data_IF_721107285762
#
_entry.id   IF_721107285762
#
_cell.length_a   1.000
_cell.length_b   1.000
_cell.length_c   1.000
_cell.angle_alpha   90.00
_cell.angle_beta   90.00
_cell.angle_gamma   90.00
#
_symmetry.space_group_name_H-M   'P 1'
#
loop_
_entity.id
_entity.type
_entity.pdbx_description
1 polymer ?
#
# COMPACT_ATOMS: atom_id res chain seq x y z
N UNK A 1 -12.15 -11.36 3.79
CA UNK A 1 -10.67 -10.34 4.17
C UNK A 1 -9.53 -11.70 3.66
N UNK A 2 -8.88 -11.43 2.99
CA UNK A 2 -7.90 -12.01 3.04
C UNK A 2 -6.14 -11.84 4.00
N UNK A 3 -5.93 -10.18 4.03
CA UNK A 3 -5.37 -10.00 4.45
C UNK A 3 -5.00 -8.65 4.85
N UNK A 4 -4.64 -8.12 6.08
CA UNK A 4 -4.21 -6.46 6.71
C UNK A 4 -3.40 -6.40 6.88
N UNK A 5 -2.50 -5.37 6.20
CA UNK A 5 -1.16 -4.82 6.77
C UNK A 5 -1.28 -2.97 7.24
N UNK A 6 -1.29 -3.12 8.71
CA UNK A 6 -1.28 -1.56 9.25
C UNK A 6 0.54 -1.24 8.90
N UNK A 7 0.20 0.17 8.28
CA UNK A 7 1.87 1.01 7.53
C UNK A 7 2.12 1.37 8.32
N UNK A 8 3.05 0.66 9.28
CA UNK A 8 4.56 1.79 10.18
C UNK A 8 5.87 1.64 9.84
N UNK A 9 6.91 1.65 10.61
CA UNK A 9 8.06 1.71 10.03
C UNK A 9 8.16 0.14 9.19
N UNK A 10 9.22 0.93 7.77
CA UNK A 10 9.60 -0.03 6.79
C UNK A 10 8.54 0.39 6.03
N UNK A 11 7.65 1.03 5.80
CA UNK A 11 6.35 2.10 5.14
C UNK A 11 5.80 0.20 4.10
N UNK A 12 5.48 1.10 3.12
CA UNK A 12 4.28 -0.13 2.00
C UNK A 12 5.17 -1.08 1.75
N UNK A 13 6.38 -1.16 1.23
CA UNK A 13 7.54 -1.99 1.23
C UNK A 13 8.22 -3.18 2.03
N UNK A 14 7.97 -2.88 3.39
CA UNK A 14 8.23 -4.12 4.10
C UNK A 14 6.90 -4.34 4.70
N UNK A 15 6.06 -3.61 5.29
CA UNK A 15 4.39 -4.19 5.59
C UNK A 15 3.88 -5.05 5.20
N UNK A 16 3.97 -4.66 3.77
CA UNK A 16 2.00 -5.25 2.77
C UNK A 16 2.94 -6.97 2.54
N UNK A 17 3.78 -7.06 2.13
CA UNK A 17 4.62 -8.64 1.77
C UNK A 17 4.48 -9.57 3.05
N UNK A 18 4.56 -8.70 4.50
CA UNK A 18 4.50 -10.00 5.75
C UNK A 18 3.12 -10.46 5.91
N UNK A 19 2.26 -9.99 5.23
CA UNK A 19 0.92 -11.27 5.03
C UNK A 19 0.47 -11.62 4.24
N UNK A 20 1.57 -11.38 3.06
CA UNK A 20 1.34 -12.51 1.78
C UNK A 20 1.58 -13.59 1.70
N UNK A 21 0.68 -14.35 1.07
CA UNK A 21 1.62 -15.90 0.74
C UNK A 21 2.63 -15.96 -0.58
N UNK A 22 3.81 -16.79 -0.06
CA UNK A 22 4.86 -16.99 -1.07
C UNK A 22 4.55 -16.89 -2.61
N UNK A 23 5.58 -16.28 -3.25
CA UNK A 23 5.15 -16.44 -5.06
C UNK A 23 3.73 -15.29 -5.63
N UNK A 24 3.65 -14.06 -4.55
CA UNK A 24 2.88 -13.34 -4.86
C UNK A 24 3.35 -11.67 -5.06
N UNK A 25 3.05 -11.24 -5.70
CA UNK A 25 3.26 -9.71 -5.72
C UNK A 25 1.79 -8.59 -5.70
N UNK A 26 1.83 -7.66 -4.91
CA UNK A 26 1.18 -6.41 -4.92
C UNK A 26 1.35 -5.29 -6.07
N UNK A 27 0.54 -5.35 -7.05
CA UNK A 27 1.29 -4.21 -7.73
C UNK A 27 0.41 -2.73 -7.28
N UNK A 28 1.01 -1.81 -7.07
CA UNK A 28 0.57 -0.62 -6.61
C UNK A 28 0.44 0.56 -7.25
N UNK A 29 -0.44 1.01 -7.39
CA UNK A 29 -0.41 2.28 -8.16
C UNK A 29 -0.32 3.75 -7.52
N UNK A 30 0.88 4.47 -7.67
CA UNK A 30 1.33 5.44 -6.57
C UNK A 30 0.27 6.78 -7.30
N UNK A 31 -0.45 6.89 -8.36
CA UNK A 31 -1.05 7.19 -8.70
C UNK A 31 -2.59 7.40 -8.16
N UNK A 32 -2.78 6.24 -7.66
CA UNK A 32 -3.94 6.16 -7.06
C UNK A 32 -4.36 6.95 -6.08
N UNK A 33 -3.53 7.64 -5.19
CA UNK A 33 -3.80 8.62 -3.77
C UNK A 33 -3.01 9.85 -4.27
N UNK A 34 -3.22 11.33 -4.11
CA UNK A 34 -2.35 12.39 -3.69
C UNK A 34 -1.51 12.06 -2.74
N UNK A 35 0.28 11.77 -2.21
CA UNK A 35 0.89 11.69 -1.30
C UNK A 35 0.37 13.31 -0.36
N UNK A 36 0.32 12.99 1.10
CA UNK A 36 0.51 13.67 1.88
C UNK A 36 1.90 15.20 1.66
N UNK A 37 1.61 16.58 1.63
CA UNK A 37 2.87 17.57 1.01
C UNK A 37 3.56 17.18 2.21
N UNK A 38 3.14 17.19 3.78
CA UNK A 38 4.64 16.98 5.00
C UNK A 38 5.62 15.85 4.25
N UNK A 39 5.30 14.93 3.79
CA UNK A 39 6.38 13.68 2.79
C UNK A 39 6.62 14.75 1.86
N UNK A 40 6.42 14.91 1.21
CA UNK A 40 7.07 16.29 -0.56
C UNK A 40 7.97 16.76 0.49
N UNK A 41 7.60 17.72 1.56
CA UNK A 41 8.28 18.70 2.41
C UNK A 41 9.83 17.61 3.14
N UNK A 42 9.63 16.86 3.60
CA UNK A 42 10.25 15.78 4.37
C UNK A 42 11.09 15.33 3.34
N UNK A 43 10.49 14.61 2.37
CA UNK A 43 11.98 13.84 0.79
C UNK A 43 12.69 15.50 0.53
N UNK A 44 12.39 16.47 0.29
CA UNK A 44 13.26 17.58 -0.38
C UNK A 44 13.95 18.50 0.58
N UNK A 45 13.84 18.35 2.07
CA UNK A 45 14.14 18.47 3.14
C UNK A 45 15.48 17.81 3.48
N UNK A 46 15.06 16.07 3.36
CA UNK A 46 15.69 15.26 3.98
C UNK A 46 16.86 14.47 2.97
N UNK A 47 16.46 15.25 1.47
CA UNK A 47 17.26 14.45 0.20
C UNK A 47 17.23 13.22 0.51
N UNK A 48 15.65 12.82 0.54
CA UNK A 48 15.48 11.35 1.09
C UNK A 48 15.43 11.00 -0.76
N UNK A 49 15.50 9.63 -1.02
CA UNK A 49 15.28 9.21 -2.68
C UNK A 49 13.83 8.53 -2.47
N UNK A 50 12.91 8.30 -3.81
CA UNK A 50 11.51 7.81 -3.40
C UNK A 50 11.36 6.66 -2.94
N UNK A 51 12.25 5.90 -3.22
CA UNK A 51 12.05 4.53 -2.80
C UNK A 51 12.11 4.06 -1.31
N UNK A 52 13.31 5.05 -1.27
CA UNK A 52 12.94 4.91 0.94
C UNK A 52 11.93 5.76 1.28
N UNK A 53 11.52 6.67 0.91
CA UNK A 53 10.66 7.45 1.43
C UNK A 53 9.68 6.05 1.24
N UNK A 54 8.92 5.27 0.55
CA UNK A 54 7.76 4.44 0.53
C UNK A 54 8.32 3.04 1.41
N UNK A 55 9.62 2.68 2.20
CA UNK A 55 10.76 1.59 2.89
C UNK A 55 10.61 2.60 4.31
N UNK A 56 10.35 3.80 4.34
CA UNK A 56 10.64 4.34 5.69
C UNK A 56 8.75 5.08 6.10
N UNK A 57 8.51 5.54 5.31
CA UNK A 57 6.84 6.05 5.09
C UNK A 57 6.10 5.72 5.15
N UNK A 58 4.80 5.55 5.83
CA UNK A 58 3.48 5.06 5.49
C UNK A 58 2.76 6.20 3.93
N UNK A 59 3.63 7.52 3.43
CA UNK A 59 3.29 8.14 2.49
C UNK A 59 1.59 8.18 2.11
N UNK A 60 0.80 8.37 3.47
CA UNK A 60 -0.57 8.80 3.33
C UNK A 60 -1.54 7.26 3.55
N UNK A 61 -0.70 6.48 3.38
CA UNK A 61 -1.39 4.64 3.31
C UNK A 61 -1.41 4.41 4.79
N UNK A 62 -2.45 4.51 5.88
CA UNK A 62 -2.49 3.84 7.22
C UNK A 62 -2.46 2.41 7.02
N UNK A 63 -3.30 2.01 6.51
CA UNK A 63 -3.75 0.72 6.14
C UNK A 63 -3.90 0.21 5.15
N UNK A 64 -3.72 -1.34 4.55
CA UNK A 64 -4.52 -2.21 2.70
C UNK A 64 -4.86 -3.60 3.55
N UNK A 65 -5.93 -3.18 3.14
CA UNK A 65 -7.00 -4.64 3.02
C UNK A 65 -6.66 -5.12 1.84
N UNK A 66 -6.50 -6.77 1.87
CA UNK A 66 -6.62 -7.79 0.69
C UNK A 66 -7.53 -8.67 0.59
N UNK A 67 -8.45 -8.50 -0.58
CA UNK A 67 -10.00 -8.42 -0.61
C UNK A 67 -10.12 -9.53 -1.51
N UNK A 68 -11.18 -10.12 -2.16
CA UNK A 68 -11.40 -10.32 -3.49
C UNK A 68 -11.75 -9.58 -4.37
N UNK A 69 -11.54 -9.72 -5.47
CA UNK A 69 -12.02 -8.44 -6.33
C UNK A 69 -13.26 -8.20 -6.38
N UNK A 70 -14.13 -8.92 -6.14
CA UNK A 70 -15.62 -8.76 -6.55
C UNK A 70 -15.96 -7.93 -5.06
N UNK A 71 -15.76 -8.13 -3.90
CA UNK A 71 -15.79 -7.45 -2.83
C UNK A 71 -15.01 -6.10 -2.41
N UNK A 72 -14.66 -5.71 -3.42
CA UNK A 72 -13.38 -4.39 -2.87
C UNK A 72 -14.56 -3.33 -2.54
N UNK A 73 -15.78 -2.97 -3.84
CA UNK A 73 -16.87 -1.82 -3.38
C UNK A 73 -17.33 -1.95 -2.63
N UNK A 74 -17.77 -3.17 -1.89
CA UNK A 74 -18.32 -3.35 -0.45
C UNK A 74 -17.73 -2.94 0.94
N UNK A 75 -16.30 -3.45 0.35
CA UNK A 75 -15.46 -2.95 2.02
C UNK A 75 -15.55 -1.83 1.77
N UNK A 76 -14.95 -1.21 0.47
CA UNK A 76 -14.83 0.33 0.54
C UNK A 76 -16.19 1.36 0.90
N UNK A 77 -17.04 0.98 0.71
CA UNK A 77 -18.75 1.60 1.29
C UNK A 77 -18.67 0.71 2.65
N UNK A 78 -18.52 0.17 3.24
CA UNK A 78 -18.54 -0.22 4.48
C UNK A 78 -17.47 1.12 5.07
N UNK A 79 -16.37 1.13 4.68
CA UNK A 79 -15.14 2.21 5.53
C UNK A 79 -15.76 3.45 5.67
N UNK A 80 -16.51 4.02 4.08
CA UNK A 80 -16.84 5.52 3.53
C UNK A 80 -17.88 5.13 5.48
N UNK A 81 -19.05 4.45 5.01
CA UNK A 81 -20.20 4.57 6.16
C UNK A 81 -19.86 5.07 7.31
N UNK A 82 -18.47 4.48 7.91
CA UNK A 82 -17.26 4.50 8.92
C UNK A 82 -16.81 6.03 9.07
N UNK A 83 -17.19 6.55 8.41
CA UNK A 83 -15.96 7.79 8.06
C UNK A 83 -14.75 7.33 7.51
N UNK A 84 -14.38 6.63 7.09
CA UNK A 84 -12.59 6.30 7.08
C UNK A 84 -12.39 5.97 5.42
N UNK A 85 -11.72 6.95 5.08
CA UNK A 85 -11.39 7.40 3.49
C UNK A 85 -10.55 5.86 3.30
N UNK A 86 -11.40 5.28 1.70
CA UNK A 86 -11.13 4.57 1.49
C UNK A 86 -10.99 4.26 -0.07
N UNK A 87 -10.22 3.75 -0.18
CA UNK A 87 -10.05 3.39 -2.44
C UNK A 87 -9.25 2.35 -2.73
N UNK A 88 -9.36 1.79 -3.95
CA UNK A 88 -8.16 0.86 -4.54
C UNK A 88 -7.15 1.31 -5.00
N UNK A 89 -6.28 0.95 -4.36
CA UNK A 89 -4.93 1.48 -4.83
C UNK A 89 -3.79 0.31 -5.80
N UNK A 90 -4.68 -0.87 -5.91
CA UNK A 90 -4.04 -1.49 -6.51
C UNK A 90 -4.56 -3.38 -6.79
N UNK A 91 -3.85 -4.31 -6.84
CA UNK A 91 -4.41 -5.59 -7.35
C UNK A 91 -2.87 -6.40 -6.83
N UNK A 92 -3.75 -7.52 -6.57
CA UNK A 92 -2.40 -8.87 -6.12
C UNK A 92 -2.17 -9.40 -7.68
N UNK A 93 -0.74 -10.05 -7.68
CA UNK A 93 -0.45 -10.62 -9.07
C UNK A 93 0.05 -11.57 -8.22
N UNK A 94 0.80 -12.67 -9.64
CA UNK A 94 1.26 -13.72 -9.11
C UNK A 94 3.24 -13.34 -9.65
N UNK A 95 4.03 -14.33 -8.79
CA UNK A 95 5.43 -14.14 -8.64
C UNK A 95 6.52 -15.50 -8.62
N UNK A 96 7.10 -15.03 -9.56
CA UNK A 96 8.15 -16.21 -9.26
C UNK A 96 8.74 -16.36 -8.15
N UNK A 97 9.22 -15.03 -7.75
CA UNK A 97 9.70 -15.29 -6.32
C UNK A 97 9.45 -15.43 -5.31
N UNK A 98 9.75 -16.46 -4.38
CA UNK A 98 9.40 -17.29 -3.12
C UNK A 98 8.76 -16.14 -2.36
N UNK A 99 10.00 -15.09 -2.24
CA UNK A 99 9.41 -14.07 -1.15
C UNK A 99 8.26 -13.08 -1.78
N UNK A 100 7.26 -12.88 -0.81
CA UNK A 100 6.71 -11.81 -1.37
C UNK A 100 6.88 -10.54 -1.62
N UNK A 101 6.55 -9.33 -2.41
CA UNK A 101 6.95 -8.26 -2.86
C UNK A 101 5.90 -6.87 -3.29
N UNK A 102 6.15 -5.71 -3.09
CA UNK A 102 5.59 -4.64 -3.68
C UNK A 102 6.11 -4.13 -5.21
N UNK A 103 5.56 -4.13 -5.91
CA UNK A 103 5.48 -3.95 -7.24
C UNK A 103 4.67 -2.15 -7.36
N UNK A 104 5.54 -1.31 -7.50
CA UNK A 104 5.16 -0.06 -8.11
C UNK A 104 5.15 0.20 -9.14
N UNK A 105 3.66 1.17 -9.72
CA UNK A 105 3.90 1.24 -11.00
C UNK A 105 3.07 3.01 -10.88
N UNK A 106 3.47 3.79 -11.77
CA UNK A 106 3.48 4.89 -12.34
C UNK A 106 1.84 5.01 -12.29
#
# INVERSE_FOLDING_TARGET
>A
LHAVAHITGGGLTENLPRVLPARTKAKISLSSWQRPEIFNWLQAKGGVADDEMLRTFNCGIGMILVVPADKSEEIISTCRLENIKAWQIGTMDTSDSDTPFVQYVA
#
